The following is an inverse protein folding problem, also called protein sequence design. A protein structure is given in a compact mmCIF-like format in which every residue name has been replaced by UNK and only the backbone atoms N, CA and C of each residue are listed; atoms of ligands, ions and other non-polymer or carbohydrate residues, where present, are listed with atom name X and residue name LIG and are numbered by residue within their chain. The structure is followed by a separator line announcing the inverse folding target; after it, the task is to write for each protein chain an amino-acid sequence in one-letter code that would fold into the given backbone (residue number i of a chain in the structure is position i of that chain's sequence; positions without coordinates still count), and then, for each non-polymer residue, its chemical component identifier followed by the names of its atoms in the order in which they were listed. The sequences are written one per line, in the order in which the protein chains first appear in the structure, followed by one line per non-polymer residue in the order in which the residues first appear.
data_IF_617171414054
#
_entry.id   IF_617171414054
#
_cell.length_a   1.000
_cell.length_b   1.000
_cell.length_c   1.000
_cell.angle_alpha   90.00
_cell.angle_beta   90.00
_cell.angle_gamma   90.00
#
_symmetry.space_group_name_H-M   'P 1'
#
loop_
_entity.id
_entity.type
_entity.pdbx_description
1 polymer ?
#
# COMPACT_ATOMS: atom_id res chain seq x y z
N UNK A 1 11.27 24.13 -4.58
CA UNK A 1 10.43 23.32 -3.63
C UNK A 1 11.49 22.35 -3.15
N UNK A 2 11.89 21.20 -3.66
CA UNK A 2 13.12 20.82 -2.99
C UNK A 2 14.84 21.17 -2.99
N UNK A 3 14.75 21.52 -3.73
CA UNK A 3 16.10 22.39 -3.96
C UNK A 3 16.34 23.66 -2.37
N UNK A 4 15.57 24.53 -2.50
CA UNK A 4 15.29 25.25 -1.51
C UNK A 4 15.22 24.74 0.03
N UNK A 5 14.51 23.52 0.27
CA UNK A 5 14.48 22.65 1.52
C UNK A 5 15.87 22.48 1.77
N UNK A 6 16.75 21.56 0.76
CA UNK A 6 18.09 20.76 0.73
C UNK A 6 19.16 21.89 0.84
N UNK A 7 19.12 23.18 0.66
CA UNK A 7 19.79 24.39 0.41
C UNK A 7 19.78 25.05 2.15
N UNK A 8 18.67 24.64 2.79
CA UNK A 8 18.39 25.18 3.77
C UNK A 8 18.30 26.47 3.81
N UNK A 9 17.61 27.14 3.07
CA UNK A 9 17.19 28.27 2.79
C UNK A 9 15.94 29.00 3.84
N UNK A 10 16.66 30.37 4.15
CA UNK A 10 16.39 30.48 5.41
C UNK A 10 14.51 30.92 5.47
N UNK A 11 14.17 30.86 6.28
CA UNK A 11 12.85 30.66 6.53
C UNK A 11 11.66 29.87 5.63
N UNK A 12 12.43 28.86 4.96
CA UNK A 12 11.57 27.74 4.14
C UNK A 12 11.80 26.26 4.58
N UNK A 13 10.42 26.32 5.72
CA UNK A 13 9.99 24.75 6.09
C UNK A 13 9.57 23.88 5.25
N UNK A 14 10.06 22.39 5.97
CA UNK A 14 9.47 21.36 5.37
C UNK A 14 7.89 21.18 5.14
N UNK A 15 6.97 21.81 5.75
CA UNK A 15 5.61 22.57 5.22
C UNK A 15 5.77 22.86 3.98
N UNK A 16 6.53 23.93 3.78
CA UNK A 16 6.48 24.67 2.75
C UNK A 16 7.25 23.71 1.47
N UNK A 17 7.55 22.81 1.30
CA UNK A 17 8.35 21.51 0.60
C UNK A 17 7.35 20.96 0.44
N UNK A 18 6.58 20.53 1.19
CA UNK A 18 5.44 19.55 0.82
C UNK A 18 4.52 20.58 -0.13
N UNK A 19 3.99 21.57 0.48
CA UNK A 19 2.93 22.56 -0.70
C UNK A 19 3.59 22.49 -1.90
N UNK A 20 4.75 22.63 -1.91
CA UNK A 20 5.46 23.51 -3.12
C UNK A 20 5.54 22.31 -4.29
N UNK A 21 5.84 20.44 -3.48
CA UNK A 21 6.26 19.62 -4.06
C UNK A 21 4.94 18.73 -4.71
N UNK A 22 4.06 18.91 -3.74
CA UNK A 22 3.12 17.88 -3.62
C UNK A 22 1.84 18.70 -3.82
N UNK A 23 1.57 20.21 -3.89
CA UNK A 23 0.38 20.72 -3.76
C UNK A 23 -0.69 20.59 -2.73
N UNK A 24 -0.03 20.14 -1.58
CA UNK A 24 -0.81 19.88 -0.06
C UNK A 24 -0.49 20.68 1.01
N UNK A 25 -1.56 20.90 1.49
CA UNK A 25 -1.68 21.84 2.82
C UNK A 25 -1.38 21.07 3.95
N UNK A 26 -0.28 20.31 4.31
CA UNK A 26 -0.03 19.09 5.34
C UNK A 26 -0.27 20.01 6.59
N UNK A 27 -1.84 18.81 7.08
CA UNK A 27 -1.75 19.45 8.38
C UNK A 27 -1.67 17.83 9.48
N UNK A 28 -0.71 18.39 10.51
CA UNK A 28 -0.19 17.47 11.19
C UNK A 28 -1.48 16.95 12.05
N UNK A 29 -1.82 15.19 11.79
CA UNK A 29 -2.50 14.19 12.71
C UNK A 29 -2.74 14.60 14.15
N UNK A 30 -3.82 15.24 14.58
CA UNK A 30 -3.49 15.45 16.49
C UNK A 30 -2.82 13.85 17.11
N UNK A 31 -1.91 14.20 18.15
CA UNK A 31 -1.27 13.59 18.70
C UNK A 31 -2.47 12.60 19.67
N UNK A 32 -3.52 12.66 19.92
CA UNK A 32 -4.94 12.68 20.61
C UNK A 32 -5.52 11.43 19.85
N UNK A 33 -5.36 11.80 18.46
CA UNK A 33 -5.82 10.94 17.31
C UNK A 33 -4.91 9.07 17.41
N UNK A 34 -3.92 9.75 17.62
CA UNK A 34 -2.73 8.53 17.92
C UNK A 34 -3.16 7.78 19.28
N UNK A 35 -3.04 8.25 20.05
CA UNK A 35 -3.28 7.73 21.52
C UNK A 35 -4.89 6.91 21.18
N UNK A 36 -5.83 7.25 20.45
CA UNK A 36 -7.22 6.66 20.95
C UNK A 36 -7.00 5.48 20.18
N UNK A 37 -6.28 5.57 18.64
CA UNK A 37 -6.04 4.60 18.15
C UNK A 37 -5.29 3.08 18.63
N UNK A 38 -4.23 3.99 19.22
CA UNK A 38 -3.43 2.94 20.37
C UNK A 38 -3.66 2.53 21.15
N UNK A 39 -4.94 3.17 22.14
CA UNK A 39 -5.65 2.60 23.29
C UNK A 39 -6.31 1.79 22.26
N UNK A 40 -7.31 1.58 21.70
CA UNK A 40 -8.16 0.41 20.90
C UNK A 40 -7.67 -0.54 20.40
N UNK A 41 -6.71 -0.50 19.76
CA UNK A 41 -5.56 -1.69 19.30
C UNK A 41 -5.36 -2.70 20.76
N UNK A 42 -5.03 -1.63 21.46
CA UNK A 42 -4.00 -2.91 22.69
C UNK A 42 -5.50 -3.27 23.65
N UNK A 43 -6.61 -2.50 23.85
CA UNK A 43 -7.92 -2.85 24.56
C UNK A 43 -8.39 -4.04 23.76
N UNK A 44 -8.43 -4.06 22.58
CA UNK A 44 -8.70 -5.24 21.53
C UNK A 44 -7.67 -6.38 21.81
N UNK A 45 -6.73 -6.47 22.20
CA UNK A 45 -5.64 -7.30 22.00
C UNK A 45 -5.72 -8.24 23.35
N UNK A 46 -6.21 -7.36 24.46
CA UNK A 46 -5.96 -7.43 25.81
C UNK A 46 -7.73 -8.40 25.81
N UNK A 47 -8.59 -7.95 25.16
CA UNK A 47 -9.70 -9.07 25.02
C UNK A 47 -9.80 -10.08 24.60
N UNK A 48 -8.39 -10.37 23.65
CA UNK A 48 -8.44 -11.73 22.69
C UNK A 48 -7.60 -12.26 23.65
N UNK A 49 -7.31 -11.78 24.97
CA UNK A 49 -5.79 -12.57 25.72
C UNK A 49 -4.73 -12.36 25.40
N UNK A 50 -4.22 -11.25 24.64
CA UNK A 50 -2.79 -10.89 24.52
C UNK A 50 -2.15 -10.51 25.57
N UNK A 51 -1.09 -11.07 26.33
CA UNK A 51 -0.51 -10.49 27.47
C UNK A 51 0.91 -9.44 27.23
N UNK A 52 1.02 -8.69 28.12
CA UNK A 52 2.53 -7.78 28.05
C UNK A 52 2.21 -6.45 27.45
N UNK A 53 3.18 -5.75 27.20
CA UNK A 53 3.02 -4.16 26.70
C UNK A 53 2.75 -4.52 25.53
N UNK A 54 2.15 -2.96 24.77
CA UNK A 54 0.82 -3.02 23.49
C UNK A 54 1.86 -3.58 22.16
N UNK A 55 3.40 -3.14 22.48
CA UNK A 55 4.07 -3.71 21.23
C UNK A 55 4.12 -5.16 20.71
N UNK A 56 4.28 -5.93 22.27
CA UNK A 56 4.76 -7.22 22.20
C UNK A 56 3.24 -8.05 22.16
N UNK A 57 2.16 -6.93 22.79
CA UNK A 57 0.94 -7.82 21.89
C UNK A 57 0.74 -8.00 20.47
N UNK A 58 0.70 -7.09 20.13
CA UNK A 58 1.00 -6.65 18.35
C UNK A 58 1.37 -7.82 17.74
N UNK A 59 2.99 -7.78 18.20
CA UNK A 59 3.66 -8.79 17.89
C UNK A 59 3.10 -10.53 18.16
N UNK A 60 3.04 -10.57 19.27
CA UNK A 60 2.47 -12.04 19.37
C UNK A 60 1.06 -11.96 18.24
N UNK A 61 0.03 -11.12 18.37
CA UNK A 61 -0.97 -11.48 17.02
C UNK A 61 -0.96 -11.43 15.67
N UNK A 62 0.27 -11.10 15.56
CA UNK A 62 1.06 -10.89 14.21
C UNK A 62 1.91 -11.93 13.86
N UNK A 63 1.97 -12.97 14.87
CA UNK A 63 2.76 -13.96 14.32
C UNK A 63 1.51 -15.27 14.99
N UNK A 64 1.12 -15.32 15.31
CA UNK A 64 -0.25 -15.87 15.25
C UNK A 64 -1.14 -16.32 14.54
N UNK A 65 -1.12 -15.17 13.60
CA UNK A 65 -2.13 -15.15 12.31
C UNK A 65 -1.01 -14.83 11.02
N UNK A 66 -0.17 -15.52 10.81
CA UNK A 66 1.12 -15.43 9.82
C UNK A 66 -0.25 -16.44 8.69
N UNK A 67 0.23 -15.95 7.23
CA UNK A 67 0.15 -16.71 6.43
C UNK A 67 0.64 -17.46 5.83
N UNK A 68 0.56 -18.65 5.58
CA UNK A 68 1.71 -19.87 5.02
C UNK A 68 1.98 -19.46 4.35
N UNK A 69 3.35 -19.74 3.55
CA UNK A 69 4.14 -19.20 2.39
C UNK A 69 2.96 -20.40 1.28
N UNK A 70 2.65 -21.41 1.30
CA UNK A 70 2.02 -22.01 0.50
C UNK A 70 0.43 -21.55 0.05
N UNK A 71 0.13 -20.53 1.00
CA UNK A 71 -0.79 -19.80 0.71
C UNK A 71 -1.32 -18.65 0.24
N UNK A 72 0.39 -17.48 0.02
CA UNK A 72 0.41 -16.25 -0.62
C UNK A 72 -0.53 -16.31 -1.67
N UNK A 73 -0.10 -16.57 -2.57
CA UNK A 73 -0.24 -16.50 -3.90
C UNK A 73 -2.16 -16.87 -4.07
N UNK A 74 -2.56 -18.09 -3.39
CA UNK A 74 -3.91 -17.96 -3.47
C UNK A 74 -4.83 -16.28 -2.48
N UNK A 75 -4.20 -16.24 -1.54
CA UNK A 75 -4.63 -15.12 -0.62
C UNK A 75 -4.70 -13.68 -1.46
N UNK A 76 -3.59 -13.36 -2.15
CA UNK A 76 -3.35 -12.50 -3.14
C UNK A 76 -4.66 -12.09 -4.31
N UNK A 77 -4.82 -13.42 -4.87
CA UNK A 77 -5.30 -13.53 -5.92
C UNK A 77 -6.38 -12.94 -5.50
N UNK A 78 -7.47 -13.73 -4.41
CA UNK A 78 -8.95 -13.62 -3.65
C UNK A 78 -8.60 -11.96 -3.21
N UNK A 79 -7.57 -11.39 -3.01
CA UNK A 79 -7.96 -9.94 -2.06
C UNK A 79 -7.52 -9.15 -3.58
N UNK A 80 -6.95 -9.57 -4.82
CA UNK A 80 -6.69 -8.72 -5.49
C UNK A 80 -8.68 -8.37 -6.58
N UNK A 81 -8.72 -9.49 -6.61
CA UNK A 81 -10.33 -9.71 -7.21
C UNK A 81 -11.00 -8.48 -6.48
N UNK A 82 -11.20 -8.49 -5.05
CA UNK A 82 -11.90 -8.53 -4.45
C UNK A 82 -11.93 -6.31 -4.10
N UNK A 83 -10.11 -6.12 -3.93
CA UNK A 83 -9.72 -4.67 -4.10
C UNK A 83 -9.84 -4.02 -5.30
N UNK A 84 -9.70 -4.77 -6.40
CA UNK A 84 -10.21 -4.22 -8.14
C UNK A 84 -11.49 -3.91 -8.12
N UNK A 85 -12.18 -4.48 -7.90
CA UNK A 85 -13.81 -4.32 -7.30
C UNK A 85 -13.68 -3.03 -6.56
N UNK A 86 -13.60 -3.21 -5.48
CA UNK A 86 -13.64 -1.85 -4.46
C UNK A 86 -12.73 -0.58 -5.50
N UNK A 87 -12.12 -0.77 -6.07
CA UNK A 87 -11.28 0.69 -6.43
C UNK A 87 -12.09 0.88 -7.81
N UNK A 88 -12.57 0.21 -8.79
CA UNK A 88 -13.16 0.47 -9.56
C UNK A 88 -15.05 1.23 -9.30
N UNK A 89 -15.32 1.18 -7.98
CA UNK A 89 -16.45 1.22 -7.53
C UNK A 89 -16.62 2.88 -7.11
N UNK A 90 -15.57 2.93 -6.50
CA UNK A 90 -15.26 3.91 -5.19
C UNK A 90 -14.17 4.98 -5.64
N UNK A 91 -12.72 4.28 -6.28
CA UNK A 91 -11.50 5.18 -6.28
C UNK A 91 -11.27 5.76 -7.48
N UNK A 92 -11.60 4.68 -8.48
CA UNK A 92 -11.12 4.76 -10.14
C UNK A 92 -12.49 4.63 -10.83
N UNK A 93 -13.53 5.43 -10.87
CA UNK A 93 -14.48 4.46 -11.43
C UNK A 93 -14.25 4.52 -13.62
N UNK A 94 -12.95 5.28 -13.82
CA UNK A 94 -12.76 6.33 -14.87
C UNK A 94 -11.18 4.86 -15.18
N UNK A 95 -11.64 3.77 -14.30
CA UNK A 95 -10.70 2.37 -15.05
C UNK A 95 -11.48 1.86 -15.84
N UNK A 96 -11.71 2.23 -17.27
CA UNK A 96 -12.66 1.80 -17.97
C UNK A 96 -11.68 0.44 -19.16
N UNK A 97 -10.43 0.72 -18.74
CA UNK A 97 -9.82 -0.25 -19.60
C UNK A 97 -9.70 -1.38 -19.47
N UNK A 98 -9.72 -2.29 -20.80
CA UNK A 98 -9.27 -3.81 -20.33
C UNK A 98 -8.17 -4.33 -19.81
N UNK A 99 -7.72 -3.72 -18.40
CA UNK A 99 -6.70 -3.92 -17.69
C UNK A 99 -6.94 -5.42 -16.89
N UNK A 100 -5.04 -5.90 -16.37
CA UNK A 100 -5.70 -6.71 -15.49
C UNK A 100 -4.04 -7.22 -14.89
N UNK A 101 -4.22 -7.89 -13.42
CA UNK A 101 -2.71 -8.39 -13.10
C UNK A 101 -2.71 -9.67 -13.31
N UNK A 102 -2.29 -10.00 -14.55
CA UNK A 102 -1.89 -11.83 -14.95
C UNK A 102 -1.80 -12.60 -14.36
N UNK A 103 -0.56 -12.22 -13.37
CA UNK A 103 0.06 -13.49 -12.61
C UNK A 103 0.53 -12.69 -11.50
N UNK A 104 0.24 -13.63 -10.47
CA UNK A 104 0.96 -13.45 -9.36
C UNK A 104 1.69 -14.06 -8.51
N UNK A 105 2.57 -14.18 -8.18
CA UNK A 105 4.27 -15.08 -7.64
C UNK A 105 4.32 -14.93 -6.25
N UNK A 106 4.80 -15.79 -5.55
CA UNK A 106 5.68 -16.06 -4.26
C UNK A 106 7.27 -15.97 -4.75
N UNK A 107 7.81 -15.50 -4.43
CA UNK A 107 9.47 -15.31 -4.82
C UNK A 107 10.38 -15.31 -3.42
N UNK A 108 11.46 -15.78 -3.92
CA UNK A 108 12.36 -15.22 -2.70
C UNK A 108 13.93 -14.83 -3.26
N UNK A 109 14.84 -14.44 -1.77
CA UNK A 109 15.76 -13.69 -2.03
C UNK A 109 15.69 -12.40 -2.88
N UNK A 110 14.95 -11.71 -2.83
CA UNK A 110 14.45 -10.66 -3.02
C UNK A 110 14.55 -9.03 -2.12
N UNK A 111 15.45 -8.07 -2.25
CA UNK A 111 15.52 -7.38 -1.61
C UNK A 111 14.05 -6.74 -1.43
N UNK A 112 13.12 -6.47 -1.86
CA UNK A 112 12.22 -5.83 -2.04
C UNK A 112 10.86 -6.97 -1.20
N UNK A 113 9.64 -6.08 -0.14
CA UNK A 113 8.41 -7.00 -0.03
C UNK A 113 7.52 -7.59 -1.06
N UNK A 114 7.30 -6.60 -2.19
CA UNK A 114 6.54 -6.46 -3.00
C UNK A 114 6.86 -6.09 -4.17
N UNK A 115 6.41 -5.98 -5.67
CA UNK A 115 6.93 -5.27 -6.79
C UNK A 115 5.81 -5.91 -7.66
N UNK A 116 5.67 -4.54 -8.67
CA UNK A 116 4.50 -4.32 -10.13
C UNK A 116 5.62 -4.17 -10.74
N UNK A 117 5.58 -5.56 -12.21
CA UNK A 117 5.96 -5.28 -12.78
C UNK A 117 4.79 -4.79 -14.15
N UNK A 118 4.82 -3.64 -14.96
CA UNK A 118 3.85 -3.50 -15.99
C UNK A 118 4.42 -4.01 -17.52
N UNK A 119 4.01 -4.97 -17.88
CA UNK A 119 4.28 -6.09 -18.48
C UNK A 119 3.98 -6.14 -20.18
N UNK A 120 2.86 -5.47 -20.39
CA UNK A 120 2.08 -4.75 -21.53
C UNK A 120 1.44 -3.48 -21.02
N UNK A 121 0.85 -3.06 -22.46
CA UNK A 121 -0.64 -2.23 -21.90
C UNK A 121 -1.60 -2.45 -21.09
N UNK A 122 -2.01 -2.16 -20.34
CA UNK A 122 -2.94 -2.06 -19.08
C UNK A 122 -2.64 -3.71 -18.19
N UNK A 123 -1.50 -4.41 -18.81
CA UNK A 123 -1.25 -5.64 -17.94
C UNK A 123 -0.14 -5.25 -16.65
N UNK A 124 -0.05 -6.16 -15.71
CA UNK A 124 1.25 -6.28 -14.88
C UNK A 124 1.03 -7.39 -14.52
N UNK A 125 2.17 -7.85 -13.49
CA UNK A 125 2.90 -9.17 -12.99
C UNK A 125 2.67 -8.38 -11.42
N UNK A 126 2.47 -9.34 -10.57
CA UNK A 126 2.87 -9.07 -8.95
C UNK A 126 3.64 -10.40 -8.34
N UNK A 127 4.70 -9.71 -7.61
CA UNK A 127 5.68 -10.73 -7.10
C UNK A 127 5.38 -10.37 -5.63
N UNK A 128 5.37 -11.18 -4.53
CA UNK A 128 5.69 -10.98 -3.14
C UNK A 128 6.78 -12.10 -2.45
N UNK A 129 7.91 -11.34 -2.12
CA UNK A 129 8.70 -12.02 -1.54
C UNK A 129 8.36 -12.76 0.16
N UNK A 130 8.20 -13.93 0.00
CA UNK A 130 7.90 -14.91 1.14
C UNK A 130 9.05 -15.53 2.19
N UNK A 131 9.70 -14.89 2.06
CA UNK A 131 11.48 -14.82 2.96
C UNK A 131 11.01 -13.53 3.93
N UNK A 132 9.68 -13.37 3.84
CA UNK A 132 8.96 -11.75 5.03
C UNK A 132 7.60 -13.01 5.50
N UNK A 133 7.89 -13.22 6.64
CA UNK A 133 6.66 -13.63 7.26
C UNK A 133 5.31 -12.36 7.08
N UNK A 134 4.14 -12.70 6.38
CA UNK A 134 3.00 -12.21 5.94
C UNK A 134 1.83 -12.35 7.02
N UNK A 135 1.31 -11.42 7.47
CA UNK A 135 0.00 -11.30 8.24
C UNK A 135 -0.94 -10.27 7.57
N UNK A 136 -2.44 -10.86 7.42
CA UNK A 136 -3.11 -10.43 6.83
C UNK A 136 -2.97 -8.98 6.46
N UNK A 137 -3.06 -8.46 7.87
CA UNK A 137 -2.81 -6.41 7.04
C UNK A 137 -1.59 -5.88 6.49
N UNK A 138 -0.81 -6.50 7.07
CA UNK A 138 0.76 -6.26 6.24
C UNK A 138 0.49 -6.16 4.83
N UNK A 139 -0.16 -7.73 4.33
CA UNK A 139 -0.27 -8.63 2.82
C UNK A 139 -0.76 -7.57 1.96
N UNK A 140 -2.12 -7.39 3.02
CA UNK A 140 -3.31 -6.28 2.57
C UNK A 140 -2.64 -4.77 2.18
N UNK A 141 -1.64 -4.16 2.69
CA UNK A 141 -1.63 -3.31 2.57
C UNK A 141 -0.48 -3.29 1.55
N UNK A 142 0.48 -4.35 1.28
CA UNK A 142 1.18 -4.14 -0.06
C UNK A 142 0.50 -4.46 -1.11
N UNK A 143 -0.28 -5.82 -1.35
CA UNK A 143 -1.27 -5.84 -2.26
C UNK A 143 -1.95 -4.58 -2.74
N UNK A 144 -2.53 -3.75 -2.39
CA UNK A 144 -3.02 -2.39 -2.24
C UNK A 144 -2.11 -1.45 -3.05
N UNK A 145 -0.74 -1.34 -2.46
CA UNK A 145 0.09 -0.69 -2.84
C UNK A 145 0.48 -1.30 -4.10
N UNK A 146 0.97 -2.40 -4.68
CA UNK A 146 1.24 -2.98 -6.22
C UNK A 146 0.39 -3.18 -6.78
N UNK A 147 -1.11 -3.33 -6.68
CA UNK A 147 -1.94 -3.82 -7.45
C UNK A 147 -3.12 -2.71 -7.15
N UNK A 148 -4.60 -2.66 -6.86
CA UNK A 148 -5.44 -1.99 -6.99
C UNK A 148 -5.41 -1.27 -5.08
N UNK A 149 -5.70 0.07 -5.41
CA UNK A 149 -5.97 1.11 -6.77
C UNK A 149 -3.84 1.60 -6.54
N UNK A 150 -3.15 0.95 -6.39
CA UNK A 150 -1.56 1.26 -6.16
C UNK A 150 -1.32 1.16 -7.62
N UNK A 151 0.36 0.52 -8.12
CA UNK A 151 1.25 0.73 -8.70
C UNK A 151 0.58 0.28 -10.37
N UNK A 152 -0.23 -0.82 -10.37
CA UNK A 152 -0.77 -1.53 -11.62
C UNK A 152 -1.73 -0.74 -11.72
N UNK A 153 -2.81 0.28 -11.29
CA UNK A 153 -3.63 1.08 -11.50
C UNK A 153 -2.91 2.75 -12.28
N UNK A 154 -2.12 2.89 -11.40
CA UNK A 154 -1.40 4.18 -11.73
C UNK A 154 -0.46 3.99 -13.11
N UNK A 155 0.49 3.10 -13.41
CA UNK A 155 0.61 2.87 -14.83
C UNK A 155 -0.37 2.38 -16.12
N UNK A 156 -1.50 1.95 -15.29
CA UNK A 156 -2.89 1.77 -16.50
C UNK A 156 -2.95 3.54 -17.21
N UNK A 157 -3.53 3.69 -15.82
CA UNK A 157 -3.86 5.60 -16.51
C UNK A 157 -2.71 6.61 -17.11
N UNK A 158 -1.62 6.25 -16.69
CA UNK A 158 -0.62 6.99 -17.34
C UNK A 158 -0.42 6.72 -18.38
N UNK A 159 -0.15 5.17 -19.15
CA UNK A 159 -0.37 4.53 -20.39
C UNK A 159 -1.60 4.97 -21.00
N UNK A 160 -2.99 5.35 -20.26
CA UNK A 160 -4.14 5.65 -21.33
C UNK A 160 -3.87 7.32 -21.56
N UNK A 161 -3.95 8.14 -20.46
CA UNK A 161 -3.25 9.38 -20.88
C UNK A 161 -2.97 9.60 -21.52
N UNK A 162 -1.20 9.40 -21.76
CA UNK A 162 0.01 9.72 -22.38
C UNK A 162 -0.08 9.11 -24.01
N UNK A 163 -0.73 7.70 -23.73
CA UNK A 163 -0.66 6.96 -25.52
C UNK A 163 -2.28 7.32 -26.32
N UNK A 164 -3.05 7.86 -25.46
CA UNK A 164 -4.55 8.08 -26.14
C UNK A 164 -4.64 9.28 -26.13
N UNK A 165 -4.07 10.43 -25.48
CA UNK A 165 -4.05 11.97 -25.53
C UNK A 165 -4.95 12.38 -24.50
N UNK A 166 -5.49 11.61 -23.40
CA UNK A 166 -6.31 11.99 -22.67
C UNK A 166 -6.17 12.61 -21.88
N UNK A 167 -4.71 13.44 -21.36
CA UNK A 167 -4.26 14.17 -20.29
C UNK A 167 -4.04 15.48 -21.47
N UNK A 168 -4.57 16.83 -20.67
CA UNK A 168 -4.30 17.82 -21.40
C UNK A 168 -3.17 18.43 -21.62
#
# INVERSE_FOLDING_TARGET
GLVRFLTKEKDYTFKDAQRDIMGIDFKPIPEAMFTHFYKKVNDRLTELGYTGAPGEKIHKWQNDHLIPDTEVTRVAEQYLEKSRAAAKARVVPYLTMDEAVDNVESVRDMPWSGYSSYTAPYHSKLQFNIDRPWNAPSFANVLTHEGYPGHHVVNCLWEHGFHEGTFP
#
